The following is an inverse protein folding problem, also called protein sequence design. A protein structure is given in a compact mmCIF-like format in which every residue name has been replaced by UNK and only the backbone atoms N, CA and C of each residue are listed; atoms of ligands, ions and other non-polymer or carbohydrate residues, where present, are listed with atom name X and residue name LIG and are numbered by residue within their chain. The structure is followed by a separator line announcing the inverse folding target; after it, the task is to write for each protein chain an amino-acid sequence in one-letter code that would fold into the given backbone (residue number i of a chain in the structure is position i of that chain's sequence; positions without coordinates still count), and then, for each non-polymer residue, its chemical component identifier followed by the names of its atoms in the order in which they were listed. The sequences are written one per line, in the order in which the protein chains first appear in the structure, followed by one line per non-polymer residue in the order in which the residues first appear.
data_IF_814376877419
#
_entry.id   IF_814376877419
#
_cell.length_a   1.000
_cell.length_b   1.000
_cell.length_c   1.000
_cell.angle_alpha   90.00
_cell.angle_beta   90.00
_cell.angle_gamma   90.00
#
_symmetry.space_group_name_H-M   'P 1'
#
loop_
_entity.id
_entity.type
_entity.pdbx_description
1 polymer ?
#
# COMPACT_ATOMS: atom_id res chain seq x y z
N UNK A 1 15.25 -12.40 -10.93
CA UNK A 1 14.97 -11.80 -10.94
C UNK A 1 14.53 -10.69 -10.38
N UNK A 2 14.37 -9.02 -10.79
CA UNK A 2 14.08 -7.93 -9.49
C UNK A 2 12.51 -7.95 -8.99
N UNK A 3 12.36 -8.39 -7.29
CA UNK A 3 11.62 -8.38 -6.20
C UNK A 3 10.45 -7.23 -7.08
N UNK A 4 8.90 -7.39 -6.87
CA UNK A 4 7.67 -6.38 -7.38
C UNK A 4 8.42 -5.14 -6.92
N UNK A 5 8.79 -4.75 -5.52
CA UNK A 5 9.05 -3.68 -5.08
C UNK A 5 10.09 -3.61 -5.12
N UNK A 6 11.13 -3.95 -6.29
CA UNK A 6 12.10 -2.65 -7.32
C UNK A 6 11.75 -2.61 -8.74
N UNK A 7 10.91 -3.97 -8.76
CA UNK A 7 10.01 -3.74 -10.72
C UNK A 7 9.04 -2.32 -10.26
N UNK A 8 8.46 -1.98 -9.25
CA UNK A 8 7.53 -0.77 -8.92
C UNK A 8 8.68 0.39 -8.10
N UNK A 9 9.29 0.37 -7.67
CA UNK A 9 9.77 1.48 -6.38
C UNK A 9 11.18 1.74 -7.11
N UNK A 10 11.54 0.75 -7.91
CA UNK A 10 12.78 0.87 -8.57
C UNK A 10 14.49 0.48 -7.36
N UNK A 11 15.53 0.57 -7.77
CA UNK A 11 16.36 0.12 -6.75
C UNK A 11 16.18 0.89 -5.26
N UNK A 12 15.68 1.63 -4.70
CA UNK A 12 15.45 2.28 -3.32
C UNK A 12 14.80 1.55 -2.05
N UNK A 13 13.49 0.90 -3.24
CA UNK A 13 12.44 -0.27 -2.66
C UNK A 13 11.31 1.17 -1.86
N UNK A 14 10.55 0.72 -0.97
CA UNK A 14 9.77 1.44 0.26
C UNK A 14 10.25 1.99 1.21
N UNK A 15 10.40 2.80 1.65
CA UNK A 15 10.75 3.78 2.42
C UNK A 15 9.96 3.02 3.88
N UNK A 16 10.61 1.92 4.87
CA UNK A 16 10.40 1.82 5.89
C UNK A 16 9.58 2.23 7.33
N UNK A 17 8.35 2.61 7.44
CA UNK A 17 7.42 1.39 7.60
C UNK A 17 6.78 0.89 6.38
N UNK A 18 6.78 2.24 5.24
CA UNK A 18 6.26 1.81 3.85
C UNK A 18 4.81 2.52 3.83
N UNK A 19 4.69 3.53 2.93
CA UNK A 19 3.46 4.24 3.15
C UNK A 19 2.38 3.72 2.73
N UNK A 20 1.00 3.70 3.23
CA UNK A 20 0.35 2.89 2.47
C UNK A 20 -0.52 3.16 0.98
N UNK A 21 -0.10 4.20 0.78
CA UNK A 21 -1.08 4.24 -0.56
C UNK A 21 0.64 3.73 -1.66
N UNK A 22 1.63 3.88 -1.60
CA UNK A 22 2.81 2.69 -1.86
C UNK A 22 2.42 1.41 -2.11
N UNK A 23 2.35 1.02 -0.97
CA UNK A 23 1.72 -0.38 -0.66
C UNK A 23 0.44 -0.42 -1.51
N UNK A 24 -0.61 0.33 -1.21
CA UNK A 24 -1.51 0.00 -1.64
C UNK A 24 -1.41 -0.29 -3.86
N UNK A 25 -0.07 0.55 -4.31
CA UNK A 25 0.14 0.31 -5.44
C UNK A 25 0.71 -0.70 -5.43
N UNK A 26 1.57 -1.54 -5.13
CA UNK A 26 2.21 -2.83 -5.27
C UNK A 26 1.20 -3.97 -4.98
N UNK A 27 -0.07 -4.05 -3.75
CA UNK A 27 -1.12 -4.79 -3.79
C UNK A 27 -1.84 -4.83 -5.32
N UNK A 28 -2.26 -3.64 -6.00
CA UNK A 28 -2.91 -3.26 -7.28
C UNK A 28 -2.58 -4.01 -8.43
N UNK A 29 -1.07 -4.11 -7.78
CA UNK A 29 0.06 -4.31 -9.86
C UNK A 29 0.37 -5.95 -9.15
N UNK A 30 0.07 -6.59 -8.31
CA UNK A 30 -0.10 -8.36 -7.96
C UNK A 30 -1.03 -8.97 -8.14
N UNK A 31 -2.03 -8.17 -7.47
CA UNK A 31 -3.54 -9.15 -7.04
C UNK A 31 -4.68 -8.36 -7.67
N UNK A 32 -5.41 -9.17 -8.50
CA UNK A 32 -6.34 -9.03 -9.26
C UNK A 32 -7.75 -8.20 -8.64
N UNK A 33 -7.26 -8.38 -7.76
CA UNK A 33 -8.91 -7.84 -6.93
C UNK A 33 -8.40 -8.11 -5.49
N UNK A 34 -9.30 -7.18 -4.75
CA UNK A 34 -9.43 -6.97 -3.10
C UNK A 34 -9.95 -8.31 -2.30
N UNK A 35 -10.90 -8.97 -3.13
CA UNK A 35 -11.00 -9.99 -2.29
C UNK A 35 -10.02 -11.26 -2.67
N UNK A 36 -9.00 -11.23 -3.74
CA UNK A 36 -7.27 -11.91 -4.33
C UNK A 36 -6.94 -11.72 -3.26
N UNK A 37 -6.61 -10.65 -2.46
CA UNK A 37 -5.23 -9.83 -1.85
C UNK A 37 -5.91 -10.53 -0.19
N UNK A 38 -7.05 -10.27 0.04
CA UNK A 38 -7.63 -10.93 1.17
C UNK A 38 -7.81 -12.20 1.12
N UNK A 39 -7.41 -12.92 0.44
CA UNK A 39 -7.82 -14.67 0.45
C UNK A 39 -6.59 -15.22 1.96
N UNK A 40 -7.13 -16.16 2.82
CA UNK A 40 -6.83 -16.61 3.70
C UNK A 40 -5.80 -17.60 3.14
N UNK A 41 -4.48 -16.94 3.74
CA UNK A 41 -3.55 -18.13 3.88
C UNK A 41 -3.51 -19.63 4.16
N UNK A 42 -3.05 -20.16 3.93
CA UNK A 42 -2.98 -21.85 3.87
C UNK A 42 -2.50 -22.11 5.43
N UNK A 43 -3.24 -22.02 6.53
CA UNK A 43 -2.28 -22.70 7.54
C UNK A 43 -2.20 -21.45 8.95
N UNK A 44 -2.20 -20.23 8.16
CA UNK A 44 -1.99 -19.01 9.11
C UNK A 44 -3.22 -17.96 9.74
N UNK A 45 -4.34 -17.93 8.55
CA UNK A 45 -5.47 -17.27 8.76
C UNK A 45 -5.68 -16.21 8.50
N UNK A 46 -4.72 -15.38 8.06
CA UNK A 46 -4.18 -14.00 8.05
C UNK A 46 -4.42 -13.66 6.10
N UNK A 47 -5.11 -13.11 5.86
CA UNK A 47 -4.73 -12.42 4.38
C UNK A 47 -3.12 -12.96 4.29
N UNK A 48 -3.56 -13.51 2.76
CA UNK A 48 -2.42 -13.59 1.99
C UNK A 48 -1.12 -12.11 1.69
N UNK A 49 -1.50 -11.32 1.69
CA UNK A 49 -1.00 -9.99 1.39
C UNK A 49 -0.26 -9.86 2.60
N UNK A 50 -0.59 -9.94 3.65
CA UNK A 50 0.79 -9.84 4.83
C UNK A 50 1.92 -11.08 5.07
N UNK A 51 1.84 -12.27 4.19
CA UNK A 51 2.89 -13.17 4.28
C UNK A 51 3.26 -13.10 2.94
N UNK A 52 2.57 -12.19 1.85
CA UNK A 52 3.32 -11.96 0.66
C UNK A 52 4.78 -10.88 0.83
N UNK A 53 5.90 -11.87 0.81
CA UNK A 53 6.83 -11.82 0.75
C UNK A 53 7.58 -10.27 -0.43
N UNK A 54 7.04 -10.25 -1.48
CA UNK A 54 7.08 -9.26 -2.39
C UNK A 54 6.26 -7.78 -1.76
N UNK A 55 5.45 -8.31 -0.91
CA UNK A 55 4.22 -6.80 -0.13
C UNK A 55 5.24 -5.97 0.85
N UNK A 56 6.58 -5.34 0.65
CA UNK A 56 6.75 -4.62 1.58
C UNK A 56 6.42 -3.86 2.38
N UNK A 57 6.98 -3.72 4.02
CA UNK A 57 5.71 -3.12 4.53
C UNK A 57 5.31 -3.39 6.09
N UNK A 58 5.75 -2.61 7.33
CA UNK A 58 4.89 -2.76 8.68
C UNK A 58 3.41 -3.60 7.94
N UNK A 59 3.36 -4.64 8.74
CA UNK A 59 2.07 -5.36 8.80
C UNK A 59 1.18 -4.42 9.65
N UNK A 60 1.22 -2.98 9.92
CA UNK A 60 0.14 -2.18 10.32
C UNK A 60 0.21 -1.36 9.39
N UNK A 61 0.94 -1.10 8.35
CA UNK A 61 1.04 -0.30 7.27
C UNK A 61 0.48 -0.83 6.05
N UNK A 62 0.29 -2.17 5.55
CA UNK A 62 -0.49 -3.23 4.69
C UNK A 62 -1.72 -3.39 5.07
N UNK A 63 -1.77 -3.69 6.31
CA UNK A 63 -3.17 -3.41 6.98
C UNK A 63 -4.16 -2.07 6.65
N UNK A 64 -3.34 -1.25 6.48
CA UNK A 64 -3.83 0.25 6.42
C UNK A 64 -4.53 0.34 4.80
N UNK A 65 -3.31 0.14 4.17
CA UNK A 65 -3.38 -0.16 2.72
C UNK A 65 -4.76 -0.91 2.47
N UNK A 66 -4.91 -2.22 2.83
CA UNK A 66 -5.99 -3.05 2.51
C UNK A 66 -7.41 -2.15 3.04
N UNK A 67 -7.77 -1.58 4.45
CA UNK A 67 -8.53 -0.45 4.55
C UNK A 67 -9.10 0.59 3.56
N UNK A 68 -7.99 0.93 3.09
CA UNK A 68 -8.21 2.21 1.97
C UNK A 68 -8.46 1.79 0.64
N UNK A 69 -7.94 0.23 0.47
CA UNK A 69 -8.67 -0.46 -0.74
C UNK A 69 -9.81 -0.65 -0.72
N UNK A 70 -10.60 -1.44 0.47
CA UNK A 70 -11.83 -1.75 0.75
C UNK A 70 -12.93 -0.37 0.44
N UNK A 71 -12.41 1.17 0.46
CA UNK A 71 -13.32 2.17 0.55
C UNK A 71 -12.94 2.54 -1.07
N UNK A 72 -12.39 2.23 -1.58
CA UNK A 72 -12.69 2.64 -2.96
C UNK A 72 -13.54 2.50 -3.94
N UNK A 73 -14.77 1.69 -3.93
CA UNK A 73 -15.52 1.82 -4.41
C UNK A 73 -16.74 2.82 -3.67
N UNK A 74 -16.38 3.32 -2.44
CA UNK A 74 -17.45 4.07 -1.93
C UNK A 74 -17.28 5.33 -1.72
N UNK A 75 -15.48 5.64 -1.80
CA UNK A 75 -15.21 6.99 -1.47
C UNK A 75 -14.68 7.29 -2.55
N UNK A 76 -13.86 6.74 -3.47
CA UNK A 76 -13.34 6.77 -4.69
C UNK A 76 -11.83 7.29 -4.61
N UNK A 77 -10.89 6.89 -5.59
CA UNK A 77 -9.27 7.29 -5.48
C UNK A 77 -8.99 8.08 -5.23
N UNK A 78 -9.35 9.53 -5.24
CA UNK A 78 -8.56 10.51 -4.13
C UNK A 78 -9.21 10.65 -3.09
N UNK A 79 -10.14 10.27 -2.39
CA UNK A 79 -10.11 10.31 -1.03
C UNK A 79 -9.32 9.10 -0.35
N UNK A 80 -9.40 8.11 -1.22
CA UNK A 80 -8.84 6.98 -0.70
C UNK A 80 -7.22 7.12 -0.73
N UNK A 81 -6.52 8.08 -1.55
CA UNK A 81 -4.91 8.55 -1.38
C UNK A 81 -5.26 9.10 -0.45
N UNK A 82 -5.58 10.37 -0.24
CA UNK A 82 -5.88 11.40 1.15
C UNK A 82 -6.10 10.48 2.30
N UNK A 83 -6.90 10.06 2.76
CA UNK A 83 -7.04 8.71 3.57
C UNK A 83 -5.42 8.16 3.85
N UNK A 84 -5.11 7.31 3.00
CA UNK A 84 -3.14 6.81 3.28
C UNK A 84 -2.81 7.88 3.54
N UNK A 85 -2.46 9.35 3.51
CA UNK A 85 -1.38 10.22 3.64
C UNK A 85 -1.73 10.46 4.77
N UNK A 86 -3.09 10.80 5.37
CA UNK A 86 -3.67 11.14 6.96
C UNK A 86 -3.22 10.11 7.55
N UNK A 87 -3.39 9.09 7.66
CA UNK A 87 -3.45 7.84 8.30
C UNK A 87 -1.48 7.37 8.49
N UNK A 88 -0.93 7.82 7.63
CA UNK A 88 1.00 7.71 7.48
C UNK A 88 0.72 9.11 8.83
N UNK A 89 0.62 10.30 8.37
CA UNK A 89 0.96 11.38 9.03
C UNK A 89 0.74 11.08 10.41
N UNK A 90 -0.46 10.83 10.83
CA UNK A 90 -1.12 10.27 12.36
C UNK A 90 0.07 9.49 12.87
N UNK A 91 0.93 8.44 12.17
CA UNK A 91 1.41 7.16 12.72
C UNK A 91 2.57 7.52 12.84
N UNK A 92 3.76 7.70 12.02
CA UNK A 92 4.89 8.27 11.40
C UNK A 92 5.25 9.17 12.49
N UNK A 93 4.49 10.28 12.04
CA UNK A 93 5.21 11.46 13.30
C UNK A 93 5.69 11.27 14.45
N UNK A 94 5.01 10.23 15.09
CA UNK A 94 5.28 10.06 16.42
C UNK A 94 6.91 8.88 16.39
N UNK A 95 6.65 7.86 15.59
CA UNK A 95 7.46 6.74 15.84
C UNK A 95 8.99 6.55 14.76
N UNK A 96 8.55 7.57 13.50
CA UNK A 96 9.06 7.45 12.24
C UNK A 96 9.56 8.97 11.73
N UNK A 97 9.94 9.89 12.97
CA UNK A 97 9.92 11.40 12.33
C UNK A 97 10.77 11.25 11.43
N UNK A 98 12.07 10.65 11.39
CA UNK A 98 12.91 10.97 10.02
C UNK A 98 12.78 10.51 8.96
N UNK A 99 11.41 9.31 8.90
CA UNK A 99 11.09 9.03 7.63
C UNK A 99 10.13 9.19 7.25
N UNK A 100 9.29 10.00 8.22
CA UNK A 100 8.09 10.59 7.63
C UNK A 100 8.05 11.11 6.56
N UNK A 101 9.14 12.18 6.37
CA UNK A 101 8.91 13.10 4.57
C UNK A 101 9.33 12.50 4.12
N UNK A 102 10.46 11.60 3.91
CA UNK A 102 10.90 10.60 2.51
C UNK A 102 9.68 9.37 2.05
N UNK A 103 8.66 9.21 3.17
CA UNK A 103 8.20 8.14 3.04
C UNK A 103 6.89 9.16 2.28
N UNK A 104 6.27 10.23 2.48
CA UNK A 104 4.97 11.31 2.06
C UNK A 104 5.72 11.46 1.18
N UNK A 105 6.93 12.06 0.31
CA UNK A 105 7.54 12.23 -1.07
C UNK A 105 7.46 11.37 -1.61
N UNK A 106 7.76 9.78 -1.37
CA UNK A 106 7.73 8.53 -2.28
C UNK A 106 6.19 8.25 -2.51
N UNK A 107 5.33 8.47 -1.62
CA UNK A 107 3.72 8.31 -1.60
C UNK A 107 3.30 9.24 -3.00
N UNK A 108 3.36 10.60 -2.76
CA UNK A 108 3.49 12.16 -3.78
C UNK A 108 3.96 11.17 -5.10
N UNK A 109 5.14 10.84 -5.37
CA UNK A 109 5.72 10.35 -6.46
C UNK A 109 4.82 9.48 -6.88
N UNK A 110 4.23 8.58 -6.04
CA UNK A 110 3.32 7.19 -7.04
C UNK A 110 1.82 7.80 -6.93
N UNK A 111 1.43 8.61 -6.96
CA UNK A 111 -0.25 9.30 -6.83
C UNK A 111 -0.82 9.33 -7.87
N UNK A 112 -0.38 9.57 -8.94
CA UNK A 112 -0.63 9.45 -10.26
C UNK A 112 -0.81 8.08 -10.75
N UNK A 113 0.02 7.47 -10.65
CA UNK A 113 -0.19 5.58 -10.94
C UNK A 113 -1.25 5.27 -9.64
N UNK A 114 -1.27 5.22 -8.22
CA UNK A 114 -1.94 4.69 -7.63
C UNK A 114 -3.48 5.34 -8.30
N UNK A 115 -3.77 6.11 -8.52
CA UNK A 115 -5.41 6.76 -9.41
C UNK A 115 -5.49 6.13 -10.28
N UNK A 116 -4.07 5.77 -11.35
CA UNK A 116 -4.68 5.51 -12.05
C UNK A 116 -5.40 3.97 -12.42
N UNK A 117 -4.25 2.81 -11.43
CA UNK A 117 -4.44 1.71 -10.85
C UNK A 117 -6.29 1.84 -10.27
N UNK A 118 -6.11 2.36 -9.07
CA UNK A 118 -7.44 2.57 -8.32
C UNK A 118 -8.52 2.91 -8.84
N UNK A 119 -8.49 3.48 -10.16
CA UNK A 119 -9.72 3.48 -11.01
C UNK A 119 -10.48 2.54 -11.69
N UNK A 120 -9.94 1.64 -11.71
CA UNK A 120 -10.21 0.27 -12.65
C UNK A 120 -10.19 -1.10 -11.37
N UNK A 121 -9.41 -0.73 -10.74
CA UNK A 121 -8.99 -2.06 -9.56
C UNK A 121 -10.42 -2.85 -8.52
N UNK A 122 -10.63 -3.68 -9.30
CA UNK A 122 -11.63 -4.75 -8.39
C UNK A 122 -11.96 -4.86 -6.97
N UNK A 123 -12.15 -3.61 -6.12
CA UNK A 123 -12.06 -3.41 -4.25
C UNK A 123 -13.50 -4.15 -3.85
#
# INVERSE_FOLDING_TARGET
MPSLEQQVCGFGGCHHPGHPAVIAVLIMTKYPSLAAARQPEDGLGCPIVLADGDIPGAVEQVSVALDILAGLRRDGPEAAFERATLQWSRRTARHFRDRHLPGQRQAENFRHRFLELAAGWPA
#
